data_IF_960414686769
#
_entry.id   IF_960414686769
#
_cell.length_a   1.000
_cell.length_b   1.000
_cell.length_c   1.000
_cell.angle_alpha   90.00
_cell.angle_beta   90.00
_cell.angle_gamma   90.00
#
_symmetry.space_group_name_H-M   'P 1'
#
loop_
_entity.id
_entity.type
_entity.pdbx_description
1 polymer ?
#
# COMPACT_ATOMS: atom_id res chain seq x y z
N UNK A 1 47.48 17.97 -12.37
CA UNK A 1 46.04 18.57 -12.11
C UNK A 1 45.68 17.55 -11.86
N UNK A 2 44.45 17.35 -10.62
CA UNK A 2 44.10 16.50 -9.83
C UNK A 2 42.73 16.94 -10.67
N UNK A 3 41.67 15.93 -11.22
CA UNK A 3 40.50 15.80 -11.51
C UNK A 3 39.48 15.32 -10.33
N UNK A 4 39.08 16.18 -9.58
CA UNK A 4 38.01 15.63 -8.78
C UNK A 4 36.34 15.34 -9.28
N UNK A 5 35.49 15.86 -10.58
CA UNK A 5 34.77 15.07 -11.01
C UNK A 5 35.12 15.14 -12.42
N UNK A 6 34.17 13.52 -12.75
CA UNK A 6 34.23 13.40 -14.25
C UNK A 6 32.66 13.10 -14.75
N UNK A 7 32.43 13.88 -15.73
CA UNK A 7 31.05 14.15 -16.46
C UNK A 7 30.57 12.36 -16.79
N UNK A 8 29.82 12.13 -15.75
CA UNK A 8 28.87 10.97 -16.05
C UNK A 8 27.73 11.54 -16.32
N UNK A 9 27.23 11.73 -17.74
CA UNK A 9 25.45 11.64 -18.63
C UNK A 9 24.30 10.99 -18.16
N UNK A 10 24.06 9.54 -17.47
CA UNK A 10 23.30 8.85 -16.93
C UNK A 10 23.62 9.94 -15.15
N UNK A 11 24.24 10.27 -14.59
CA UNK A 11 24.13 11.11 -12.92
C UNK A 11 23.60 12.24 -13.44
N UNK A 12 23.95 12.89 -14.72
CA UNK A 12 23.50 14.70 -14.70
C UNK A 12 22.14 14.29 -15.43
N UNK A 13 21.72 13.38 -16.11
CA UNK A 13 20.17 12.98 -16.36
C UNK A 13 19.12 12.99 -14.99
N UNK A 14 19.75 11.75 -13.87
CA UNK A 14 19.25 12.19 -12.66
C UNK A 14 19.51 13.48 -11.81
N UNK A 15 20.17 14.36 -12.19
CA UNK A 15 19.92 15.88 -11.84
C UNK A 15 19.26 16.70 -11.87
N UNK A 16 18.85 16.37 -13.26
CA UNK A 16 17.11 16.64 -14.03
C UNK A 16 15.50 16.38 -13.62
N UNK A 17 15.50 15.72 -13.23
CA UNK A 17 14.71 14.12 -12.87
C UNK A 17 14.36 14.80 -11.73
N UNK A 18 12.65 15.10 -11.08
CA UNK A 18 12.10 15.42 -10.01
C UNK A 18 12.52 14.48 -9.05
N UNK A 19 12.72 15.03 -8.08
CA UNK A 19 13.05 13.39 -6.89
C UNK A 19 11.35 12.84 -6.47
N UNK A 20 11.61 11.73 -6.30
CA UNK A 20 10.50 11.03 -6.16
C UNK A 20 10.24 10.76 -4.11
N UNK A 21 9.58 10.66 -3.91
CA UNK A 21 9.20 10.27 -2.36
C UNK A 21 9.16 8.79 -2.18
N UNK A 22 10.46 8.40 -1.36
CA UNK A 22 10.93 6.75 -1.16
C UNK A 22 10.77 6.43 0.13
N UNK A 23 11.31 7.34 0.85
CA UNK A 23 10.43 6.78 2.75
C UNK A 23 9.11 7.04 3.47
N UNK A 24 8.66 6.42 4.19
CA UNK A 24 7.96 6.84 5.35
C UNK A 24 8.08 8.06 5.80
N UNK A 25 6.78 8.97 6.18
CA UNK A 25 6.97 10.34 6.60
C UNK A 25 6.06 11.21 6.30
N UNK A 26 5.95 12.19 7.12
CA UNK A 26 5.14 13.45 6.84
C UNK A 26 5.54 14.39 5.97
N UNK A 27 4.72 15.12 4.69
CA UNK A 27 4.97 15.57 3.59
C UNK A 27 4.19 16.67 3.34
N UNK A 28 4.69 18.13 3.37
CA UNK A 28 3.55 19.33 3.19
C UNK A 28 4.29 19.88 1.45
N UNK A 29 2.88 19.64 0.60
CA UNK A 29 3.08 20.51 -0.29
C UNK A 29 1.75 20.76 -1.42
N UNK A 30 1.76 20.62 -2.50
CA UNK A 30 0.49 21.18 -3.31
C UNK A 30 -0.24 19.93 -4.20
N UNK A 31 -0.97 19.92 -3.82
CA UNK A 31 -1.83 18.44 -5.37
C UNK A 31 -1.95 19.13 -6.59
N UNK A 32 -1.32 17.98 -7.11
CA UNK A 32 -1.45 18.50 -8.55
C UNK A 32 -2.22 18.07 -9.55
N UNK A 33 -2.74 16.45 -8.77
CA UNK A 33 -4.02 16.69 -9.69
C UNK A 33 -4.87 15.44 -8.84
N UNK A 34 -6.10 15.15 -8.64
CA UNK A 34 -6.99 14.45 -7.65
C UNK A 34 -7.91 13.71 -9.03
N UNK A 35 -7.45 12.46 -9.36
CA UNK A 35 -8.03 11.47 -10.28
C UNK A 35 -9.10 10.80 -10.36
N UNK A 36 -10.20 10.53 -10.90
CA UNK A 36 -11.03 9.49 -10.36
C UNK A 36 -10.73 8.18 -11.38
N UNK A 37 -10.35 7.36 -10.87
CA UNK A 37 -9.79 6.20 -11.49
C UNK A 37 -10.57 5.18 -11.35
N UNK A 38 -11.16 4.01 -11.87
CA UNK A 38 -11.41 2.55 -11.74
C UNK A 38 -10.73 1.70 -11.82
N UNK A 39 -10.56 0.55 -11.22
CA UNK A 39 -9.46 -0.43 -11.73
C UNK A 39 -10.06 -1.30 -12.45
N UNK A 40 -9.23 -2.17 -12.38
CA UNK A 40 -9.98 -3.51 -13.87
C UNK A 40 -11.67 -4.24 -13.17
N UNK A 41 -11.12 -4.44 -11.83
CA UNK A 41 -12.37 -5.17 -11.16
C UNK A 41 -13.21 -4.38 -10.99
N UNK A 42 -13.75 -3.03 -11.08
CA UNK A 42 -14.82 -2.31 -10.79
C UNK A 42 -14.19 -0.91 -9.86
N UNK A 43 -13.78 -1.63 -8.58
CA UNK A 43 -13.38 -0.68 -7.55
C UNK A 43 -12.80 1.01 -8.10
N UNK A 44 -13.34 1.96 -7.36
CA UNK A 44 -13.33 3.10 -7.59
C UNK A 44 -12.69 3.99 -6.68
N UNK A 45 -11.32 4.90 -6.97
CA UNK A 45 -10.59 5.69 -6.09
C UNK A 45 -10.67 6.87 -6.27
N UNK A 46 -9.97 7.84 -6.03
CA UNK A 46 -9.40 8.95 -6.44
C UNK A 46 -7.74 8.70 -5.81
N UNK A 47 -6.87 8.99 -6.66
CA UNK A 47 -5.76 8.97 -7.12
C UNK A 47 -4.79 10.52 -7.29
N UNK A 48 -4.55 10.59 -6.02
CA UNK A 48 -3.56 11.91 -6.01
C UNK A 48 -2.04 11.86 -6.57
N UNK A 49 -1.80 12.91 -7.00
CA UNK A 49 -0.24 13.28 -7.33
C UNK A 49 0.31 14.64 -6.08
N UNK A 50 0.84 14.68 -6.12
CA UNK A 50 1.68 15.90 -5.27
C UNK A 50 2.83 15.92 -5.67
N UNK A 51 3.52 17.34 -5.01
CA UNK A 51 4.73 18.08 -5.15
C UNK A 51 4.58 18.06 -3.85
N UNK A 52 6.26 18.10 -3.12
CA UNK A 52 6.06 18.76 -1.51
C UNK A 52 7.34 20.04 -1.95
N UNK A 53 6.84 20.56 -0.91
CA UNK A 53 7.94 21.84 -0.91
C UNK A 53 9.54 21.90 -1.32
N UNK A 54 10.06 20.75 -0.89
CA UNK A 54 11.12 20.29 -1.46
C UNK A 54 11.25 19.83 -2.78
N UNK A 55 10.51 19.97 -3.49
CA UNK A 55 10.74 20.03 -5.22
C UNK A 55 10.07 17.45 -4.95
N UNK A 56 9.93 16.89 -3.86
CA UNK A 56 9.47 15.85 -4.27
C UNK A 56 8.27 15.46 -4.65
N UNK A 57 8.60 14.72 -5.61
CA UNK A 57 6.53 14.20 -6.63
C UNK A 57 6.69 12.52 -5.33
N UNK A 58 5.29 12.73 -5.35
CA UNK A 58 4.43 11.87 -4.40
C UNK A 58 3.20 11.55 -5.56
N UNK A 59 3.36 10.05 -6.64
CA UNK A 59 2.66 9.90 -7.60
C UNK A 59 1.79 9.09 -6.91
N UNK A 60 0.44 8.22 -7.51
CA UNK A 60 -0.77 7.03 -7.48
C UNK A 60 -0.50 6.62 -6.37
N UNK A 61 -0.90 7.83 -5.21
CA UNK A 61 -1.83 7.84 -4.31
C UNK A 61 -3.08 7.29 -4.18
N UNK A 62 -3.94 6.34 -4.26
CA UNK A 62 -4.89 5.87 -4.61
C UNK A 62 -5.47 5.96 -2.83
N UNK A 63 -7.04 6.47 -3.00
CA UNK A 63 -7.49 6.22 -2.08
C UNK A 63 -8.90 5.73 -2.57
N UNK A 64 -9.52 4.26 -2.42
CA UNK A 64 -10.07 3.62 -2.88
C UNK A 64 -11.67 4.36 -1.85
N UNK A 65 -12.57 4.37 -2.38
CA UNK A 65 -13.76 4.76 -1.88
C UNK A 65 -15.07 3.93 -2.57
N UNK A 66 -15.02 3.08 -3.16
CA UNK A 66 -16.03 2.15 -3.73
C UNK A 66 -14.95 0.69 -3.75
N UNK A 67 -15.62 -0.15 -3.14
CA UNK A 67 -15.05 -1.91 -3.87
C UNK A 67 -15.91 -2.24 -5.06
N UNK A 68 -15.13 -3.59 -5.27
CA UNK A 68 -15.66 -3.94 -6.65
C UNK A 68 -16.75 -4.36 -7.09
N UNK A 69 -17.75 -4.74 -6.03
CA UNK A 69 -19.16 -4.93 -5.61
C UNK A 69 -20.06 -3.69 -5.51
N UNK A 70 -19.16 -2.51 -5.48
CA UNK A 70 -20.40 -1.15 -5.64
C UNK A 70 -20.38 -0.28 -4.44
N UNK A 71 -20.02 -1.25 -3.92
CA UNK A 71 -20.02 -0.87 -2.04
C UNK A 71 -19.42 0.42 -1.72
N UNK A 72 -19.89 1.25 -0.34
CA UNK A 72 -18.95 2.07 -0.08
C UNK A 72 -17.59 1.59 1.01
N UNK A 73 -16.84 2.42 0.70
CA UNK A 73 -15.61 2.13 1.60
C UNK A 73 -15.35 2.87 2.80
N UNK A 74 -16.04 2.47 3.77
CA UNK A 74 -15.82 4.01 4.87
C UNK A 74 -14.78 4.30 4.98
N UNK A 75 -13.56 3.63 5.15
CA UNK A 75 -12.13 4.23 5.51
C UNK A 75 -11.73 5.31 4.02
N UNK A 76 -12.00 4.83 2.96
CA UNK A 76 -11.42 5.62 2.11
C UNK A 76 -12.19 6.72 1.40
N UNK A 77 -14.18 6.46 2.07
CA UNK A 77 -14.85 7.94 1.99
C UNK A 77 -14.55 8.96 3.01
N UNK A 78 -14.01 8.36 4.41
CA UNK A 78 -13.59 9.22 5.88
C UNK A 78 -12.41 9.63 5.20
N UNK A 79 -11.66 9.18 4.68
CA UNK A 79 -9.85 9.42 4.41
C UNK A 79 -10.38 10.81 3.26
N UNK A 80 -11.14 10.97 1.97
CA UNK A 80 -11.46 11.94 1.08
C UNK A 80 -11.96 13.06 1.60
N UNK A 81 -13.10 12.62 2.95
CA UNK A 81 -13.36 13.71 3.69
C UNK A 81 -12.97 14.50 4.35
N UNK A 82 -11.24 13.80 5.43
CA UNK A 82 -10.73 14.41 6.07
C UNK A 82 -9.51 15.40 4.80
N UNK A 83 -9.42 14.82 3.91
CA UNK A 83 -8.69 15.69 2.95
C UNK A 83 -9.66 16.85 2.30
N UNK A 84 -10.77 16.97 2.38
CA UNK A 84 -11.47 18.12 1.70
C UNK A 84 -11.56 19.06 3.13
N UNK A 85 -11.60 18.76 4.25
CA UNK A 85 -11.23 19.16 5.71
C UNK A 85 -10.13 19.99 5.29
N UNK A 86 -9.14 19.28 5.53
CA UNK A 86 -8.13 20.37 5.79
C UNK A 86 -7.23 20.98 4.63
N UNK A 87 -8.03 20.75 3.51
CA UNK A 87 -7.88 21.72 2.20
C UNK A 87 -8.99 22.42 2.16
N UNK A 88 -9.68 22.75 3.39
CA UNK A 88 -11.26 23.47 3.16
C UNK A 88 -12.07 23.44 2.07
N UNK A 89 -12.01 22.65 0.79
CA UNK A 89 -13.14 22.07 -0.27
C UNK A 89 -14.20 21.59 0.59
N UNK A 90 -15.48 21.92 0.00
CA UNK A 90 -16.72 21.66 0.74
C UNK A 90 -17.24 21.02 -0.25
N UNK A 91 -17.05 20.30 -1.54
CA UNK A 91 -17.45 19.65 -2.79
C UNK A 91 -16.62 19.11 -3.77
N UNK A 92 -16.47 18.02 -4.62
CA UNK A 92 -15.49 17.66 -5.45
C UNK A 92 -16.62 17.33 -6.58
N UNK A 93 -16.29 18.04 -7.95
CA UNK A 93 -17.31 18.01 -8.97
C UNK A 93 -16.06 17.19 -9.93
N UNK A 94 -16.86 16.64 -11.07
CA UNK A 94 -15.96 15.52 -12.09
C UNK A 94 -15.87 16.35 -13.20
N UNK A 95 -14.54 16.86 -13.48
CA UNK A 95 -14.05 17.39 -15.11
C UNK A 95 -13.48 16.36 -15.92
N UNK A 96 -13.88 16.33 -17.08
CA UNK A 96 -12.76 15.62 -17.80
C UNK A 96 -11.64 16.66 -18.14
N UNK A 97 -10.46 16.44 -18.12
CA UNK A 97 -9.08 16.80 -18.72
C UNK A 97 -8.59 15.87 -19.38
N UNK A 98 -8.16 16.18 -20.47
CA UNK A 98 -7.97 15.04 -21.48
C UNK A 98 -8.56 13.59 -21.35
N UNK A 99 -7.89 12.86 -21.18
CA UNK A 99 -8.39 10.92 -21.05
C UNK A 99 -9.00 10.86 -19.41
N UNK A 100 -8.62 11.93 -18.52
CA UNK A 100 -9.26 11.79 -17.42
C UNK A 100 -10.44 12.67 -17.01
N UNK A 101 -10.95 11.68 -15.31
CA UNK A 101 -11.70 12.52 -14.93
C UNK A 101 -11.22 12.70 -13.60
N UNK A 102 -11.05 14.29 -13.32
CA UNK A 102 -10.74 14.95 -11.85
C UNK A 102 -11.70 15.54 -11.30
N UNK A 103 -11.15 15.79 -9.92
CA UNK A 103 -11.68 16.67 -9.01
C UNK A 103 -10.75 17.94 -9.01
N UNK A 104 -11.57 19.27 -9.65
CA UNK A 104 -10.22 20.36 -10.16
C UNK A 104 -10.40 21.20 -8.55
N UNK A 105 -11.02 20.83 -7.93
CA UNK A 105 -11.51 21.81 -6.37
C UNK A 105 -10.18 21.20 -5.51
N UNK A 106 -9.24 20.13 -5.63
CA UNK A 106 -8.27 19.80 -4.85
C UNK A 106 -7.33 20.37 -5.99
N UNK A 107 -6.97 20.69 -7.33
CA UNK A 107 -5.54 20.88 -7.58
C UNK A 107 -5.48 22.45 -7.49
N UNK A 108 -3.53 22.32 -6.70
CA UNK A 108 -2.99 23.70 -5.88
C UNK A 108 -3.58 23.70 -4.85
N UNK A 109 -3.83 23.08 -4.54
CA UNK A 109 -4.29 23.05 -2.90
C UNK A 109 -3.30 22.40 -1.78
N UNK A 110 -2.72 23.58 -0.95
CA UNK A 110 -2.08 23.24 -0.07
C UNK A 110 -2.60 21.85 0.99
N UNK A 111 -1.37 20.92 1.43
CA UNK A 111 -1.90 19.95 1.71
C UNK A 111 -0.71 19.25 2.69
N UNK A 112 -1.10 18.82 3.97
CA UNK A 112 0.29 18.14 4.51
C UNK A 112 -0.38 16.47 4.34
N UNK A 113 0.30 15.20 3.73
CA UNK A 113 0.24 14.33 3.80
C UNK A 113 1.43 13.08 4.85
N UNK A 114 0.95 12.51 5.75
CA UNK A 114 1.53 11.40 6.18
C UNK A 114 1.52 10.00 4.82
N UNK A 115 2.70 9.89 4.43
CA UNK A 115 2.38 8.62 3.22
C UNK A 115 2.94 7.40 4.08
N UNK A 116 2.97 6.35 4.38
CA UNK A 116 3.32 4.80 4.81
C UNK A 116 4.00 4.39 3.19
N UNK A 117 5.14 4.02 3.42
CA UNK A 117 5.25 2.69 2.69
C UNK A 117 4.80 1.47 2.69
N UNK A 118 4.12 0.59 2.09
CA UNK A 118 3.81 -0.33 1.84
C UNK A 118 4.62 -1.51 1.15
N UNK A 119 5.29 -2.28 1.88
CA UNK A 119 5.98 -3.50 1.00
C UNK A 119 5.29 -4.33 0.43
N UNK A 120 5.16 -4.78 -0.59
CA UNK A 120 4.44 -5.74 -1.75
C UNK A 120 4.87 -6.95 -2.15
N UNK A 121 3.93 -7.76 -2.59
CA UNK A 121 4.67 -8.53 -3.22
C UNK A 121 3.76 -8.70 -4.91
N UNK A 122 4.47 -8.89 -6.08
CA UNK A 122 3.62 -8.81 -7.22
C UNK A 122 2.96 -9.89 -7.28
N UNK A 123 2.60 -10.04 -8.64
CA UNK A 123 1.92 -11.43 -9.28
C UNK A 123 3.15 -12.32 -9.71
N UNK A 124 4.29 -11.77 -9.96
CA UNK A 124 5.38 -12.36 -10.64
C UNK A 124 6.33 -13.04 -9.13
N UNK A 125 6.10 -12.80 -8.18
CA UNK A 125 6.79 -13.28 -6.83
C UNK A 125 8.22 -11.35 -6.72
N UNK A 126 8.28 -10.63 -7.52
CA UNK A 126 8.90 -9.73 -7.28
C UNK A 126 8.26 -8.83 -6.14
N UNK A 127 9.25 -8.64 -5.35
CA UNK A 127 9.12 -7.07 -4.10
C UNK A 127 8.68 -5.77 -5.57
N UNK A 128 7.70 -5.31 -4.66
CA UNK A 128 7.54 -4.10 -4.78
C UNK A 128 7.27 -3.17 -4.04
N UNK A 129 6.73 -1.65 -3.61
CA UNK A 129 6.35 -1.11 -2.77
C UNK A 129 5.13 0.09 -3.39
N UNK A 130 4.39 0.44 -2.46
CA UNK A 130 3.91 1.73 -2.51
C UNK A 130 3.64 2.31 -1.48
N UNK A 131 2.72 3.43 -1.91
CA UNK A 131 2.47 4.64 -0.62
C UNK A 131 1.40 4.85 -0.65
N UNK A 132 0.75 4.69 0.72
CA UNK A 132 -0.64 4.68 1.59
C UNK A 132 -1.22 5.97 2.24
N UNK A 133 -1.80 6.79 1.69
CA UNK A 133 -2.10 8.08 3.46
C UNK A 133 -2.47 7.79 4.13
N UNK A 134 -1.97 7.84 5.04
CA UNK A 134 -2.56 7.20 6.30
C UNK A 134 -3.23 8.17 7.02
N UNK A 135 -2.59 9.71 6.94
CA UNK A 135 -3.30 11.13 7.37
C UNK A 135 -3.23 12.02 7.06
N UNK A 136 -4.46 12.84 6.34
CA UNK A 136 -4.18 14.01 5.98
C UNK A 136 -4.08 15.18 7.03
N UNK A 137 -3.24 16.01 7.16
CA UNK A 137 -2.92 17.48 7.53
C UNK A 137 -3.12 18.82 7.47
N UNK A 138 -3.21 19.53 7.61
CA UNK A 138 -3.60 21.23 7.45
C UNK A 138 -1.88 21.44 7.20
N UNK A 139 -1.50 22.06 5.54
CA UNK A 139 -0.03 22.53 5.19
C UNK A 139 0.53 23.71 6.36
N UNK A 140 -1.11 24.53 7.03
CA UNK A 140 -0.51 25.58 7.45
C UNK A 140 -0.28 25.36 9.32
N UNK A 141 -0.78 24.78 9.40
CA UNK A 141 -0.98 24.32 11.16
C UNK A 141 -0.38 23.40 11.53
N UNK A 142 0.04 22.18 10.49
CA UNK A 142 0.36 21.02 11.04
C UNK A 142 -1.15 19.71 11.33
N UNK A 143 -2.01 20.80 12.18
CA UNK A 143 -3.22 20.14 12.85
C UNK A 143 -3.84 18.89 11.60
N UNK A 144 -4.20 17.84 12.31
CA UNK A 144 -5.10 16.93 11.40
C UNK A 144 -6.71 17.70 12.11
N UNK A 145 -7.60 17.55 10.69
CA UNK A 145 -8.82 17.98 11.26
C UNK A 145 -9.34 17.89 12.93
N UNK A 146 -9.41 16.62 13.23
CA UNK A 146 -9.97 16.74 14.76
C UNK A 146 -9.17 17.33 15.39
N UNK A 147 -7.83 17.76 15.70
CA UNK A 147 -6.90 18.93 16.09
C UNK A 147 -7.56 20.16 16.05
N UNK A 148 -7.53 20.28 14.90
CA UNK A 148 -8.17 21.81 14.59
C UNK A 148 -9.24 21.95 14.86
N UNK A 149 -10.49 20.58 15.28
CA UNK A 149 -11.84 21.02 15.80
C UNK A 149 -11.95 21.49 17.07
N UNK A 150 -10.94 20.28 17.76
CA UNK A 150 -11.00 20.25 19.34
C UNK A 150 -10.03 21.56 19.77
N UNK A 151 -9.26 22.00 19.16
CA UNK A 151 -8.49 23.46 19.66
C UNK A 151 -7.50 22.62 19.72
N UNK A 152 -6.70 21.33 19.72
CA UNK A 152 -5.40 20.68 20.28
C UNK A 152 -4.38 21.47 19.66
N UNK A 153 -3.29 20.80 19.71
CA UNK A 153 -1.90 21.10 19.68
C UNK A 153 -1.30 19.83 18.39
N UNK A 154 -0.76 19.58 17.32
CA UNK A 154 -0.28 18.58 16.39
C UNK A 154 0.33 17.77 16.75
N UNK A 155 -0.05 17.10 17.82
CA UNK A 155 0.39 15.78 18.42
C UNK A 155 0.38 14.18 17.55
N UNK A 156 -0.49 14.44 16.39
CA UNK A 156 -0.62 13.02 16.18
C UNK A 156 0.57 12.91 14.76
N UNK A 157 0.43 13.73 14.21
CA UNK A 157 1.59 13.85 12.76
C UNK A 157 2.89 13.98 13.67
N UNK A 158 3.24 14.05 14.61
CA UNK A 158 4.41 14.06 15.37
C UNK A 158 4.92 12.75 16.19
N UNK A 159 3.63 12.16 16.66
CA UNK A 159 3.70 10.57 17.02
C UNK A 159 3.66 9.67 15.77
N UNK A 160 3.34 9.74 14.49
CA UNK A 160 3.35 9.08 13.18
C UNK A 160 4.68 9.12 12.92
N UNK A 161 5.50 10.35 12.85
CA UNK A 161 6.52 10.58 12.30
C UNK A 161 7.39 9.83 13.16
N UNK A 162 7.70 9.65 14.42
CA UNK A 162 8.74 9.24 15.57
C UNK A 162 8.49 7.71 15.19
N UNK A 163 7.13 7.21 15.19
CA UNK A 163 6.71 5.64 15.66
C UNK A 163 6.37 4.61 14.71
N UNK A 164 5.71 5.75 13.30
CA UNK A 164 5.75 4.66 11.91
C UNK A 164 6.65 4.31 11.24
N UNK A 165 6.60 2.93 11.34
CA UNK A 165 7.73 2.40 10.27
C UNK A 165 6.69 2.05 8.46
N UNK A 166 7.74 1.28 7.70
CA UNK A 166 7.09 0.58 6.55
C UNK A 166 6.79 -0.87 6.42
N UNK A 167 5.52 -0.83 6.15
CA UNK A 167 4.21 -1.70 6.26
C UNK A 167 4.40 -2.57 5.46
N UNK A 168 4.94 -4.28 6.28
CA UNK A 168 4.72 -5.47 5.31
C UNK A 168 4.03 -5.65 4.96
N UNK A 169 3.14 -5.94 3.69
CA UNK A 169 2.32 -6.65 3.12
C UNK A 169 2.74 -7.49 2.20
N UNK A 170 3.84 -8.27 2.12
CA UNK A 170 4.62 -8.71 1.42
C UNK A 170 4.22 -10.15 1.71
N UNK A 171 3.96 -10.85 0.58
CA UNK A 171 2.89 -12.77 0.83
C UNK A 171 4.63 -13.47 1.77
N UNK A 172 4.01 -13.49 3.34
CA UNK A 172 4.63 -14.46 4.12
C UNK A 172 4.62 -15.70 3.26
N UNK A 173 5.66 -16.09 2.76
CA UNK A 173 6.18 -17.81 2.34
C UNK A 173 5.46 -18.50 3.52
N UNK A 174 4.66 -18.82 3.44
CA UNK A 174 3.98 -20.01 3.77
C UNK A 174 3.97 -21.10 3.56
N UNK A 175 4.86 -21.40 2.22
CA UNK A 175 4.61 -22.46 2.10
C UNK A 175 6.48 -22.94 2.31
N UNK A 176 7.38 -22.81 3.10
CA UNK A 176 8.53 -23.26 3.66
C UNK A 176 8.20 -23.89 5.20
N UNK A 177 7.28 -23.38 5.96
CA UNK A 177 7.15 -23.67 7.52
C UNK A 177 6.08 -24.85 7.43
N UNK A 178 5.37 -25.21 6.07
CA UNK A 178 4.50 -26.16 6.33
C UNK A 178 4.88 -27.53 6.03
N UNK A 179 6.09 -27.56 5.31
CA UNK A 179 7.35 -28.48 4.70
C UNK A 179 8.11 -29.47 5.95
N UNK A 180 8.65 -28.16 6.74
CA UNK A 180 9.90 -28.73 7.97
C UNK A 180 8.66 -29.33 9.58
N UNK A 181 7.18 -29.15 9.24
CA UNK A 181 6.67 -29.34 10.53
C UNK A 181 5.89 -30.74 9.77
N UNK A 182 6.03 -31.08 8.60
CA UNK A 182 5.17 -32.57 8.47
C UNK A 182 6.48 -33.68 8.22
N UNK A 183 8.16 -33.32 8.11
CA UNK A 183 8.96 -33.96 8.46
C UNK A 183 9.40 -34.30 9.91
N UNK A 184 8.94 -33.76 10.84
CA UNK A 184 9.37 -33.74 12.10
C UNK A 184 8.44 -34.63 12.69
N UNK A 185 7.28 -35.20 12.66
CA UNK A 185 5.83 -36.11 12.70
C UNK A 185 6.74 -37.36 12.55
N UNK A 186 7.21 -37.90 11.21
CA UNK A 186 7.65 -39.03 10.95
C UNK A 186 8.45 -39.80 11.26
N UNK A 187 9.43 -38.82 12.42
CA UNK A 187 10.77 -39.49 12.73
C UNK A 187 10.74 -39.75 14.23
N UNK A 188 9.45 -39.80 14.76
CA UNK A 188 9.49 -40.41 16.14
C UNK A 188 8.75 -41.16 16.61
N UNK A 189 8.23 -42.26 15.06
CA UNK A 189 7.28 -43.67 15.79
C UNK A 189 8.06 -44.35 14.68
N UNK A 190 8.99 -45.30 15.40
CA UNK A 190 9.72 -46.70 14.78
C UNK A 190 9.28 -47.96 15.76
N UNK A 191 7.70 -48.70 15.28
CA UNK A 191 7.67 -50.00 16.21
C UNK A 191 8.59 -50.52 15.72
N UNK A 192 9.55 -51.49 16.51
CA UNK A 192 10.30 -52.98 16.51
C UNK A 192 9.14 -53.84 16.34
N UNK A 193 9.07 -54.27 15.35
CA UNK A 193 8.50 -55.79 15.17
C UNK A 193 9.70 -57.12 15.14
N UNK A 194 8.97 -58.02 16.58
CA UNK A 194 9.60 -59.52 16.15
C UNK A 194 9.29 -60.45 15.38
N UNK A 195 9.82 -61.34 14.49
CA UNK A 195 10.08 -62.41 13.31
C UNK A 195 8.84 -63.40 14.29
N UNK A 196 8.16 -63.97 13.23
CA UNK A 196 7.71 -64.82 13.48
C UNK A 196 6.70 -65.45 12.12
N UNK A 197 6.87 -66.47 11.52
CA UNK A 197 6.37 -66.99 10.00
C UNK A 197 4.61 -68.02 10.15
N UNK A 198 4.89 -68.90 9.02
CA UNK A 198 3.64 -68.39 8.23
C UNK A 198 2.20 -69.15 8.45
N UNK A 199 0.98 -68.88 7.52
CA UNK A 199 0.04 -69.41 7.13
C UNK A 199 -1.29 -68.68 6.54
N UNK A 200 -2.37 -68.79 5.62
CA UNK A 200 -2.62 -69.09 4.39
C UNK A 200 -3.81 -68.93 4.29
N UNK A 201 -4.10 -68.85 2.80
CA UNK A 201 -5.28 -69.24 2.15
C UNK A 201 -6.21 -67.78 2.01
N UNK A 202 -6.45 -67.59 0.48
CA UNK A 202 -7.51 -66.96 0.02
C UNK A 202 -8.09 -65.30 0.31
N UNK A 203 -8.26 -64.80 -0.68
CA UNK A 203 -9.01 -65.03 -1.91
C UNK A 203 -10.08 -63.59 -2.23
N UNK A 204 -10.18 -63.13 -3.38
CA UNK A 204 -11.03 -62.38 -3.65
C UNK A 204 -11.00 -60.77 -4.13
N UNK A 205 -10.55 -60.52 -5.20
CA UNK A 205 -11.14 -59.64 -5.73
C UNK A 205 -12.77 -59.09 -6.01
N UNK A 206 -13.54 -58.00 -6.02
CA UNK A 206 -14.27 -57.58 -6.28
C UNK A 206 -15.23 -56.95 -5.63
N UNK A 207 -15.10 -55.59 -6.17
CA UNK A 207 -15.97 -54.99 -6.73
C UNK A 207 -17.42 -54.81 -6.53
N UNK A 208 -17.76 -53.64 -6.04
CA UNK A 208 -19.06 -52.92 -5.67
C UNK A 208 -19.06 -51.54 -5.19
N UNK A 209 -19.33 -50.14 -5.81
CA UNK A 209 -19.99 -48.94 -5.36
C UNK A 209 -20.16 -48.65 -6.41
N UNK A 210 -21.96 -48.48 -6.70
CA UNK A 210 -22.57 -47.91 -7.94
C UNK A 210 -23.21 -46.47 -7.33
N UNK A 211 -23.09 -45.79 -8.82
CA UNK A 211 -23.87 -44.11 -8.19
C UNK A 211 -24.19 -43.19 -6.90
#
# INVERSE_FOLDING_TARGET
MAVMFTYNEEQAVKGGQPAFITETGAYVGKILSAKYTKSQGGAQAIEFSIETDDGMLGNYLSVYYKGKDGNDLSSGLNMIQAIMGVTGVKELTVKRQGNDDIAPELTNKRIGLFLQKELTTKNDGSESYRFSITCPFSAASGKTLTEHLAGEEPKRIQWLTEHAKDKDNRAKNTRQEQYQAQHQYYQSTSPSYPQGQPASNNGGFDDDIPF
#
